data_IF_979567531785
#
_entry.id   IF_979567531785
#
_cell.length_a   1.000
_cell.length_b   1.000
_cell.length_c   1.000
_cell.angle_alpha   90.00
_cell.angle_beta   90.00
_cell.angle_gamma   90.00
#
_symmetry.space_group_name_H-M   'P 1'
#
loop_
_entity.id
_entity.type
_entity.pdbx_description
1 polymer ?
#
# COMPACT_ATOMS: atom_id res chain seq x y z
N UNK A 1 -40.88 0.77 10.14
CA UNK A 1 -39.33 0.58 10.78
C UNK A 1 -38.17 0.93 10.03
N UNK A 2 -38.03 1.54 10.00
CA UNK A 2 -36.97 2.12 8.85
C UNK A 2 -36.01 1.56 8.96
N UNK A 3 -35.46 0.72 7.86
CA UNK A 3 -34.41 0.27 7.32
C UNK A 3 -33.20 1.08 6.29
N UNK A 4 -32.61 1.97 7.02
CA UNK A 4 -31.72 2.32 6.12
C UNK A 4 -30.76 1.03 5.34
N UNK A 5 -31.08 1.00 4.50
CA UNK A 5 -30.21 0.00 2.94
C UNK A 5 -28.79 1.57 3.08
N UNK A 6 -27.88 0.68 3.66
CA UNK A 6 -26.95 1.56 2.87
C UNK A 6 -26.91 0.47 1.25
N UNK A 7 -27.63 2.01 0.35
CA UNK A 7 -26.68 1.86 -1.19
C UNK A 7 -25.43 2.59 -0.96
N UNK A 8 -24.09 1.56 -0.54
CA UNK A 8 -22.74 1.83 -0.87
C UNK A 8 -22.95 1.99 -2.76
N UNK A 9 -23.04 3.21 -3.31
CA UNK A 9 -23.15 3.81 -4.42
C UNK A 9 -21.29 3.13 -4.75
N UNK A 10 -21.34 2.57 -6.17
CA UNK A 10 -19.85 2.60 -6.41
C UNK A 10 -19.11 3.96 -6.73
N UNK A 11 -19.37 4.95 -5.88
CA UNK A 11 -18.43 6.28 -5.75
C UNK A 11 -16.88 6.06 -5.85
N UNK A 12 -16.09 5.75 -6.75
CA UNK A 12 -14.62 5.69 -6.41
C UNK A 12 -14.03 6.90 -5.79
N UNK A 13 -15.66 7.89 -5.47
CA UNK A 13 -15.15 9.42 -4.80
C UNK A 13 -14.84 9.04 -3.58
N UNK A 14 -15.24 8.00 -2.92
CA UNK A 14 -15.30 7.42 -1.20
C UNK A 14 -13.80 7.44 -0.86
N UNK A 15 -12.90 7.04 -1.74
CA UNK A 15 -11.72 6.82 -1.47
C UNK A 15 -10.48 7.57 -2.47
N UNK A 16 -11.35 9.03 -2.81
CA UNK A 16 -9.95 9.96 -3.17
C UNK A 16 -9.49 10.57 -2.44
N UNK A 17 -9.67 10.87 -1.50
CA UNK A 17 -9.21 11.16 -0.20
C UNK A 17 -8.37 10.81 0.72
N UNK A 18 -8.16 9.13 0.84
CA UNK A 18 -7.16 8.88 1.04
C UNK A 18 -5.73 8.57 0.73
N UNK A 19 -4.91 9.24 1.34
CA UNK A 19 -3.68 9.18 0.72
C UNK A 19 -2.84 7.98 0.40
N UNK A 20 -1.88 7.92 -0.84
CA UNK A 20 -1.01 6.36 -0.94
C UNK A 20 -0.61 5.96 -0.16
N UNK A 21 -0.40 4.60 -0.15
CA UNK A 21 0.60 3.70 0.76
C UNK A 21 0.53 4.00 2.41
N UNK A 22 -1.02 4.94 2.96
CA UNK A 22 -0.81 5.08 4.07
C UNK A 22 -2.06 4.05 4.95
N UNK A 23 -1.91 2.65 4.54
CA UNK A 23 -2.69 1.62 5.34
C UNK A 23 -1.97 0.64 5.33
N UNK A 24 -2.34 0.11 6.70
CA UNK A 24 -1.87 -1.12 6.94
C UNK A 24 -2.59 -2.24 6.37
N UNK A 25 -3.91 -2.16 6.74
CA UNK A 25 -4.75 -3.28 6.67
C UNK A 25 -5.96 -2.74 5.31
N UNK A 26 -6.79 -3.68 4.75
CA UNK A 26 -8.16 -3.29 4.64
C UNK A 26 -8.70 -4.65 4.17
N UNK A 27 -10.04 -4.40 4.84
CA UNK A 27 -11.22 -5.38 5.06
C UNK A 27 -12.20 -5.07 4.11
N UNK A 28 -12.49 -6.27 3.02
CA UNK A 28 -13.92 -6.09 2.19
C UNK A 28 -14.86 -6.94 2.19
N UNK A 29 -15.95 -6.73 2.22
CA UNK A 29 -17.32 -8.24 1.74
C UNK A 29 -17.30 -7.36 0.46
N UNK A 30 -16.59 -8.14 -0.39
CA UNK A 30 -17.05 -7.72 -2.42
C UNK A 30 -18.82 -8.27 -2.14
N UNK A 31 -19.11 -7.13 -3.56
CA UNK A 31 -20.65 -7.70 -3.41
C UNK A 31 -20.78 -8.89 -4.30
N UNK A 32 -21.28 -9.61 -3.80
CA UNK A 32 -21.35 -10.94 -5.00
C UNK A 32 -22.98 -11.57 -5.05
N UNK A 33 -23.17 -11.73 -5.83
CA UNK A 33 -24.72 -12.32 -5.82
C UNK A 33 -25.32 -11.71 -7.40
N UNK A 34 -26.32 -12.57 -7.85
CA UNK A 34 -27.28 -11.95 -8.91
C UNK A 34 -28.51 -10.64 -9.32
N UNK A 35 -28.51 -10.32 -7.76
CA UNK A 35 -28.53 -9.03 -7.52
C UNK A 35 -27.66 -7.99 -7.97
N UNK A 36 -26.62 -8.10 -8.39
CA UNK A 36 -25.45 -7.28 -7.90
C UNK A 36 -24.80 -7.29 -9.48
N UNK A 37 -25.05 -8.28 -10.58
CA UNK A 37 -24.48 -8.24 -11.59
C UNK A 37 -23.74 -7.71 -12.87
N UNK A 38 -23.71 -6.10 -11.97
CA UNK A 38 -23.63 -5.09 -12.75
C UNK A 38 -22.05 -5.08 -11.71
N UNK A 39 -22.08 -5.34 -10.73
CA UNK A 39 -20.69 -5.04 -10.19
C UNK A 39 -20.25 -6.21 -9.59
N UNK A 40 -20.59 -7.20 -10.04
CA UNK A 40 -19.47 -8.73 -9.64
C UNK A 40 -18.95 -9.18 -10.75
N UNK A 41 -18.83 -8.25 -11.44
CA UNK A 41 -17.54 -9.07 -12.82
C UNK A 41 -16.00 -8.82 -12.62
N UNK A 42 -15.49 -9.48 -13.28
CA UNK A 42 -14.09 -9.27 -13.24
C UNK A 42 -13.24 -7.68 -13.03
N UNK A 43 -14.08 -7.21 -14.16
CA UNK A 43 -13.07 -5.75 -14.22
C UNK A 43 -13.53 -4.70 -12.87
N UNK A 44 -15.10 -5.26 -12.06
CA UNK A 44 -14.93 -4.49 -10.85
C UNK A 44 -13.85 -4.62 -9.52
N UNK A 45 -13.60 -6.13 -9.57
CA UNK A 45 -12.56 -7.18 -8.70
C UNK A 45 -10.92 -6.91 -8.56
N UNK A 46 -10.84 -6.28 -10.19
CA UNK A 46 -9.48 -5.70 -10.82
C UNK A 46 -9.56 -4.31 -9.96
N UNK A 47 -10.43 -3.68 -10.66
CA UNK A 47 -10.58 -2.32 -9.80
C UNK A 47 -10.17 -1.98 -8.81
N UNK A 48 -11.30 -2.39 -8.04
CA UNK A 48 -10.85 -2.37 -5.92
C UNK A 48 -9.69 -3.45 -5.99
N UNK A 49 -8.81 -4.39 -6.34
CA UNK A 49 -7.58 -4.30 -6.52
C UNK A 49 -6.91 -3.51 -6.14
N UNK A 50 -6.35 -3.21 -7.56
CA UNK A 50 -5.50 -1.74 -8.03
C UNK A 50 -5.66 -1.01 -6.89
N UNK A 51 -7.23 -0.57 -6.55
CA UNK A 51 -7.23 0.84 -5.59
C UNK A 51 -6.89 0.41 -3.99
N UNK A 52 -6.71 -0.88 -3.80
CA UNK A 52 -6.49 -1.89 -2.18
C UNK A 52 -4.86 -1.44 -2.50
N UNK A 53 -4.12 -1.80 -3.59
CA UNK A 53 -2.78 -1.61 -3.84
C UNK A 53 -2.27 -0.22 -3.61
N UNK A 54 -3.15 0.90 -4.20
CA UNK A 54 -2.69 2.21 -4.15
C UNK A 54 -2.81 2.25 -2.57
N UNK A 55 -3.54 2.36 -1.83
CA UNK A 55 -3.84 2.87 -0.32
C UNK A 55 -3.09 1.78 0.94
N UNK A 56 -2.87 0.74 0.38
CA UNK A 56 -2.13 -0.31 1.45
C UNK A 56 -0.46 -0.02 1.16
N UNK A 57 -0.02 0.45 2.21
CA UNK A 57 1.67 0.47 1.94
C UNK A 57 2.09 -1.12 1.99
N UNK A 58 3.27 -0.79 1.24
CA UNK A 58 3.89 -2.65 1.03
C UNK A 58 4.14 -3.27 2.37
N UNK A 59 4.25 -4.34 2.23
CA UNK A 59 3.69 -5.11 3.40
C UNK A 59 2.62 -5.24 3.93
N UNK A 60 1.43 -4.14 3.61
CA UNK A 60 -0.12 -3.97 4.42
C UNK A 60 -0.53 -5.03 3.63
N UNK A 61 -1.58 -5.49 4.57
CA UNK A 61 -2.48 -6.84 4.07
C UNK A 61 -3.81 -6.57 3.66
N UNK A 62 -4.77 -7.12 2.85
CA UNK A 62 -5.86 -6.73 2.43
C UNK A 62 -6.56 -8.11 2.84
N UNK A 63 -7.73 -8.30 3.47
CA UNK A 63 -8.77 -9.43 3.72
C UNK A 63 -10.09 -8.99 2.76
N UNK A 64 -10.11 -10.02 2.07
CA UNK A 64 -11.57 -10.20 1.24
C UNK A 64 -12.18 -11.46 1.08
N UNK A 65 -13.83 -10.65 1.24
CA UNK A 65 -14.73 -11.89 1.13
C UNK A 65 -15.18 -11.26 0.23
N UNK A 66 -16.06 -12.86 -0.60
CA UNK A 66 -16.46 -13.24 -1.71
C UNK A 66 -17.53 -14.47 -1.89
N UNK A 67 -18.38 -14.35 -2.32
CA UNK A 67 -18.99 -16.00 -2.71
C UNK A 67 -19.04 -16.47 -4.24
N UNK A 68 -17.95 -15.76 -5.37
CA UNK A 68 -17.26 -15.71 -5.87
C UNK A 68 -15.93 -15.99 -5.82
N UNK A 69 -15.13 -17.57 -5.60
CA UNK A 69 -13.96 -17.97 -5.47
C UNK A 69 -13.17 -17.95 -6.15
N UNK A 70 -13.71 -18.68 -7.15
CA UNK A 70 -12.65 -18.73 -8.75
C UNK A 70 -11.75 -17.41 -9.17
N UNK A 71 -13.56 -16.55 -9.26
CA UNK A 71 -13.14 -15.13 -9.85
C UNK A 71 -11.86 -14.11 -9.07
N UNK A 72 -12.10 -14.68 -7.68
CA UNK A 72 -11.18 -13.64 -6.67
C UNK A 72 -10.22 -14.27 -6.77
N UNK A 73 -9.93 -15.36 -6.67
CA UNK A 73 -8.42 -16.49 -6.42
C UNK A 73 -7.77 -15.76 -8.47
N UNK A 74 -8.60 -15.78 -9.23
CA UNK A 74 -7.97 -14.77 -10.28
C UNK A 74 -7.50 -13.38 -10.44
N UNK A 75 -8.29 -13.03 -10.02
CA UNK A 75 -8.02 -11.48 -9.73
C UNK A 75 -6.67 -11.38 -8.94
N UNK A 76 -6.95 -11.53 -7.65
CA UNK A 76 -5.85 -11.58 -6.94
C UNK A 76 -4.29 -12.16 -7.55
N UNK A 77 -4.10 -12.93 -8.64
CA UNK A 77 -3.04 -13.70 -8.98
C UNK A 77 -2.36 -12.43 -10.26
N UNK A 78 -3.15 -11.40 -10.66
CA UNK A 78 -2.99 -10.57 -11.82
C UNK A 78 -2.13 -9.62 -10.67
N UNK A 79 -1.86 -9.38 -9.82
CA UNK A 79 -1.57 -8.38 -9.33
C UNK A 79 -0.19 -8.32 -8.59
N UNK A 80 0.26 -7.56 -7.34
CA UNK A 80 1.68 -7.66 -6.70
C UNK A 80 0.83 -8.24 -5.19
N UNK A 81 0.27 -8.95 -5.06
CA UNK A 81 -0.22 -9.79 -3.97
C UNK A 81 0.34 -11.33 -3.61
N UNK A 82 0.75 -11.74 -2.54
CA UNK A 82 1.04 -12.82 -2.20
C UNK A 82 -0.06 -13.19 -1.44
N UNK A 83 -0.38 -14.64 -1.67
CA UNK A 83 -1.67 -15.17 -0.95
C UNK A 83 -0.77 -15.49 0.30
N UNK A 84 -1.51 -15.01 1.87
CA UNK A 84 -1.34 -15.70 2.53
C UNK A 84 -1.89 -17.00 3.40
N UNK A 85 -3.17 -16.26 3.46
CA UNK A 85 -3.71 -17.71 3.82
C UNK A 85 -5.21 -17.60 2.88
N UNK A 86 -6.44 -18.89 2.68
CA UNK A 86 -7.22 -18.66 2.32
C UNK A 86 -7.84 -19.41 3.10
N UNK A 87 -9.71 -19.16 3.28
CA UNK A 87 -10.40 -20.20 4.11
C UNK A 87 -12.00 -19.80 3.53
N UNK A 88 -12.61 -20.86 3.61
CA UNK A 88 -13.95 -21.63 2.51
C UNK A 88 -14.43 -21.45 3.54
N UNK A 89 -15.60 -20.32 4.41
CA UNK A 89 -16.38 -20.35 5.09
C UNK A 89 -17.73 -20.77 4.65
N UNK A 90 -19.24 -21.09 5.56
CA UNK A 90 -20.68 -21.26 5.47
C UNK A 90 -20.85 -20.20 5.60
N UNK A 91 -21.80 -18.95 5.39
CA UNK A 91 -22.76 -17.86 5.74
C UNK A 91 -24.23 -18.67 5.19
N UNK A 92 -25.22 -18.26 6.73
CA UNK A 92 -26.46 -18.24 6.37
C UNK A 92 -27.06 -19.48 7.27
N UNK A 93 -28.39 -19.64 6.62
CA UNK A 93 -29.32 -21.33 7.24
C UNK A 93 -28.49 -22.45 6.71
N UNK A 94 -28.07 -23.37 7.20
CA UNK A 94 -27.46 -24.98 6.86
C UNK A 94 -25.81 -24.48 5.86
N UNK A 95 -25.10 -23.19 6.39
CA UNK A 95 -24.51 -22.85 5.55
C UNK A 95 -24.81 -23.15 3.52
N UNK A 96 -25.89 -22.60 3.31
CA UNK A 96 -26.02 -23.25 1.97
C UNK A 96 -24.89 -22.16 1.05
N UNK A 97 -24.82 -21.04 1.70
CA UNK A 97 -23.75 -20.22 0.83
C UNK A 97 -22.63 -19.83 1.19
N UNK A 98 -21.64 -20.60 -0.04
CA UNK A 98 -19.82 -20.59 0.36
C UNK A 98 -19.21 -19.66 0.20
N UNK A 99 -18.16 -18.97 0.89
CA UNK A 99 -17.64 -17.86 0.64
C UNK A 99 -16.05 -17.84 0.80
N UNK A 100 -15.54 -17.61 0.00
CA UNK A 100 -13.87 -17.28 0.25
C UNK A 100 -13.12 -16.75 1.23
N UNK A 101 -12.59 -16.28 2.32
CA UNK A 101 -12.32 -15.44 2.98
C UNK A 101 -10.66 -15.20 1.95
N UNK A 102 -9.97 -14.32 1.67
CA UNK A 102 -9.03 -14.26 0.99
C UNK A 102 -7.86 -13.17 2.02
N UNK A 103 -6.95 -13.88 2.60
CA UNK A 103 -5.69 -12.78 2.58
C UNK A 103 -4.69 -12.85 1.88
N UNK A 104 -4.69 -11.57 1.72
CA UNK A 104 -3.54 -11.13 0.49
C UNK A 104 -2.76 -10.25 1.42
N UNK A 105 -1.18 -10.03 1.22
CA UNK A 105 -0.27 -8.85 1.27
C UNK A 105 0.67 -8.54 0.29
N UNK A 106 0.18 -7.11 -0.07
CA UNK A 106 0.63 -6.58 -0.87
C UNK A 106 2.77 -6.70 -1.28
N UNK A 107 3.33 -7.20 -2.14
CA UNK A 107 4.20 -7.29 -2.41
C UNK A 107 5.03 -5.86 -2.52
N UNK A 108 5.93 -5.30 -1.88
CA UNK A 108 6.90 -4.31 -2.46
C UNK A 108 7.37 -4.60 -4.09
N UNK A 109 6.74 -3.26 -4.75
CA UNK A 109 7.52 -3.24 -6.11
C UNK A 109 8.38 -3.75 -6.41
N UNK A 110 9.35 -4.72 -7.22
CA UNK A 110 10.70 -4.67 -7.42
C UNK A 110 11.31 -3.48 -7.80
N UNK A 111 10.84 -2.62 -8.87
CA UNK A 111 10.80 -1.42 -9.46
C UNK A 111 11.39 -0.76 -8.77
N UNK A 112 10.55 0.03 -7.69
CA UNK A 112 11.10 1.01 -6.65
C UNK A 112 12.50 0.83 -5.76
N UNK A 113 12.83 -0.91 -5.61
CA UNK A 113 14.07 -1.33 -5.47
C UNK A 113 15.56 -0.85 -6.53
N UNK A 114 14.85 -0.77 -7.67
CA UNK A 114 15.85 -0.98 -8.60
C UNK A 114 16.34 0.64 -8.73
N UNK A 115 15.06 1.35 -8.80
CA UNK A 115 15.76 2.95 -8.72
C UNK A 115 15.79 3.50 -7.56
N UNK A 116 15.88 2.84 -6.56
CA UNK A 116 16.52 3.37 -5.58
C UNK A 116 17.55 3.96 -4.76
N UNK A 117 18.86 3.02 -5.86
CA UNK A 117 20.15 3.14 -5.26
C UNK A 117 20.89 4.06 -6.30
N UNK A 118 20.28 5.62 -6.00
CA UNK A 118 21.10 6.71 -5.78
C UNK A 118 20.52 7.71 -5.34
N UNK A 119 20.46 7.58 -3.81
CA UNK A 119 20.08 8.99 -2.84
C UNK A 119 21.99 9.35 -2.85
N UNK A 120 21.82 10.45 -3.39
CA UNK A 120 23.37 11.23 -3.67
C UNK A 120 23.21 11.96 -2.22
N UNK A 121 23.96 11.70 -1.67
CA UNK A 121 24.53 12.70 -0.10
C UNK A 121 24.32 13.68 -0.16
N UNK A 122 23.46 14.36 0.18
CA UNK A 122 23.46 16.10 0.21
C UNK A 122 25.24 16.61 0.50
N UNK A 123 25.76 16.93 -0.94
CA UNK A 123 26.92 17.46 -0.64
C UNK A 123 26.48 19.12 -0.40
N UNK A 124 26.67 19.25 0.86
CA UNK A 124 26.55 20.79 1.49
C UNK A 124 27.76 21.40 0.64
N UNK A 125 27.11 22.44 0.23
CA UNK A 125 28.12 23.08 -0.91
C UNK A 125 29.52 23.80 0.16
N UNK A 126 30.50 23.96 -0.06
CA UNK A 126 31.52 24.44 0.77
C UNK A 126 31.93 25.40 0.26
N UNK A 127 31.93 26.49 1.66
CA UNK A 127 32.75 27.53 2.28
C UNK A 127 33.95 27.07 2.02
N UNK A 128 33.96 27.61 0.59
CA UNK A 128 35.95 27.67 0.56
C UNK A 128 36.41 29.11 0.51
N UNK A 129 36.28 30.00 1.52
CA UNK A 129 37.08 31.19 1.40
C UNK A 129 38.88 30.90 2.02
N UNK A 130 39.65 30.31 1.15
CA UNK A 130 40.77 31.51 0.94
C UNK A 130 41.81 31.18 1.99
N UNK A 131 42.78 30.88 1.93
CA UNK A 131 44.15 30.93 2.70
C UNK A 131 44.45 32.41 2.51
N UNK A 132 45.20 32.96 3.35
CA UNK A 132 46.10 33.98 2.93
C UNK A 132 47.32 33.16 3.72
N UNK A 133 48.63 33.55 3.21
CA UNK A 133 50.03 33.32 3.45
C UNK A 133 51.07 34.29 3.50
N UNK A 134 50.86 35.05 4.63
CA UNK A 134 51.92 35.51 5.43
C UNK A 134 51.49 35.65 7.12
N UNK A 135 52.55 35.31 7.53
CA UNK A 135 54.20 35.87 7.84
C UNK A 135 54.52 35.27 9.24
N UNK A 136 56.13 34.28 9.01
CA UNK A 136 57.12 34.92 9.69
C UNK A 136 57.43 34.99 11.01
N UNK A 137 57.72 34.03 11.78
CA UNK A 137 58.92 33.51 12.53
C UNK A 137 59.46 34.65 13.63
N UNK A 138 59.09 34.27 14.99
CA UNK A 138 59.96 34.39 15.99
C UNK A 138 60.10 35.51 16.65
N UNK A 139 59.93 35.28 18.12
CA UNK A 139 60.91 36.00 19.36
C UNK A 139 60.45 34.69 20.72
N UNK A 140 61.17 33.99 21.49
CA UNK A 140 61.46 33.84 22.84
C UNK A 140 61.77 35.09 23.33
N UNK A 141 61.33 35.37 23.93
CA UNK A 141 61.27 35.95 25.13
C UNK A 141 61.59 35.09 26.74
N UNK A 142 62.89 34.93 27.28
CA UNK A 142 62.66 34.47 28.68
C UNK A 142 63.32 35.39 29.39
N UNK A 143 62.19 36.11 30.52
CA UNK A 143 62.33 36.80 31.73
C UNK A 143 62.42 35.99 33.28
N UNK A 144 63.49 35.94 33.48
CA UNK A 144 63.64 35.19 35.14
C UNK A 144 64.11 36.99 35.52
N UNK A 145 63.37 37.09 37.12
CA UNK A 145 63.89 36.89 38.21
C UNK A 145 62.85 37.12 39.19
#
# INVERSE_FOLDING_TARGET
>A
MAGLGAEISHDSSAFADIADASADALICDLPSGAAHKASSDEESYMAFLRLAERILRPGGRCVLLSNRQELLSRCAQSGPWKEVCSWVMGRGEANILKFLLLVLERQASTLARIVGLKQKPLQQPGDQSNASPWQKKGAKFGCKR
#
